data_IF_561015585995
#
_entry.id   IF_561015585995
#
_cell.length_a   1.000
_cell.length_b   1.000
_cell.length_c   1.000
_cell.angle_alpha   90.00
_cell.angle_beta   90.00
_cell.angle_gamma   90.00
#
_symmetry.space_group_name_H-M   'P 1'
#
loop_
_entity.id
_entity.type
_entity.pdbx_description
1 polymer ?
#
# COMPACT_ATOMS: atom_id res chain seq x y z
N UNK A 1 4.76 -16.49 -8.78
CA UNK A 1 5.03 -15.84 -9.89
C UNK A 1 6.43 -15.62 -10.02
N UNK A 2 6.59 -17.35 -10.46
CA UNK A 2 7.48 -18.36 -10.09
C UNK A 2 8.39 -18.75 -11.02
N UNK A 3 9.26 -18.33 -12.07
CA UNK A 3 10.07 -18.68 -12.44
C UNK A 3 11.51 -17.89 -12.35
N UNK A 4 10.72 -16.13 -12.49
CA UNK A 4 12.31 -15.56 -13.18
C UNK A 4 13.58 -16.41 -12.01
N UNK A 5 14.62 -16.60 -12.77
CA UNK A 5 16.05 -16.35 -12.53
C UNK A 5 16.38 -15.28 -12.21
N UNK A 6 17.50 -15.34 -11.71
CA UNK A 6 18.57 -14.07 -11.06
C UNK A 6 18.49 -13.35 -12.41
N UNK A 7 19.03 -13.67 -13.43
CA UNK A 7 19.33 -13.07 -14.83
C UNK A 7 18.17 -12.60 -15.44
N UNK A 8 17.07 -12.99 -15.12
CA UNK A 8 15.70 -12.52 -16.00
C UNK A 8 15.40 -11.30 -15.20
N UNK A 9 15.66 -11.71 -13.78
CA UNK A 9 15.38 -10.38 -12.66
C UNK A 9 16.64 -9.41 -13.17
N UNK A 10 17.50 -9.05 -13.07
CA UNK A 10 18.54 -7.95 -13.62
C UNK A 10 17.78 -7.75 -15.05
N UNK A 11 17.89 -8.62 -15.83
CA UNK A 11 17.25 -8.16 -17.22
C UNK A 11 16.17 -6.77 -17.01
N UNK A 12 14.63 -7.59 -16.34
CA UNK A 12 14.06 -6.85 -16.16
C UNK A 12 14.10 -5.46 -15.53
N UNK A 13 15.21 -5.37 -14.96
CA UNK A 13 15.99 -4.01 -13.81
C UNK A 13 16.35 -3.43 -14.74
N UNK A 14 16.75 -3.50 -15.36
CA UNK A 14 17.92 -3.11 -16.43
C UNK A 14 16.77 -2.11 -18.05
N UNK A 15 15.73 -2.62 -17.80
CA UNK A 15 14.95 -1.79 -18.53
C UNK A 15 14.57 -0.16 -18.16
N UNK A 16 14.76 0.07 -16.47
CA UNK A 16 14.14 0.69 -16.07
C UNK A 16 15.47 1.50 -15.45
N UNK A 17 16.90 0.59 -14.77
CA UNK A 17 17.42 1.11 -14.19
C UNK A 17 18.86 1.16 -15.19
N UNK A 18 19.69 2.26 -15.18
CA UNK A 18 20.73 2.31 -15.95
C UNK A 18 22.10 2.05 -14.67
N UNK A 19 22.68 1.32 -15.50
CA UNK A 19 24.22 0.81 -14.27
C UNK A 19 23.65 0.05 -13.21
N UNK A 20 24.42 0.40 -11.44
CA UNK A 20 24.15 -0.38 -10.47
C UNK A 20 23.72 -2.20 -10.31
N UNK A 21 24.82 -2.34 -11.57
CA UNK A 21 24.41 -3.95 -11.61
C UNK A 21 25.32 -4.92 -9.89
N UNK A 22 25.28 -4.21 -9.11
CA UNK A 22 25.52 -4.76 -8.23
C UNK A 22 24.47 -5.11 -7.23
N UNK A 23 23.58 -3.76 -6.99
CA UNK A 23 22.24 -3.70 -6.03
C UNK A 23 21.52 -4.21 -7.17
N UNK A 24 21.11 -4.46 -8.37
CA UNK A 24 20.52 -5.47 -9.14
C UNK A 24 20.45 -6.54 -8.79
N UNK A 25 21.72 -7.39 -8.75
CA UNK A 25 21.94 -8.78 -8.33
C UNK A 25 21.51 -8.73 -6.98
N UNK A 26 22.28 -8.14 -5.91
CA UNK A 26 21.58 -7.92 -4.67
C UNK A 26 20.27 -8.32 -4.84
N UNK A 27 19.65 -7.41 -5.12
CA UNK A 27 17.76 -7.80 -4.81
C UNK A 27 17.39 -8.79 -5.71
N UNK A 28 17.74 -9.21 -6.90
CA UNK A 28 17.67 -10.25 -7.44
C UNK A 28 18.11 -11.46 -7.07
N UNK A 29 18.83 -11.63 -6.18
CA UNK A 29 19.05 -13.35 -5.56
C UNK A 29 18.46 -13.26 -3.71
N UNK A 30 17.99 -12.29 -3.56
CA UNK A 30 16.86 -11.62 -2.49
C UNK A 30 15.54 -12.54 -2.84
N UNK A 31 14.71 -12.05 -4.37
CA UNK A 31 13.84 -12.28 -4.40
C UNK A 31 14.08 -13.81 -4.87
N UNK A 32 14.87 -14.26 -5.07
CA UNK A 32 15.10 -15.90 -5.88
C UNK A 32 15.41 -16.34 -4.31
N UNK A 33 15.69 -16.21 -3.33
CA UNK A 33 16.02 -16.92 -2.37
C UNK A 33 14.30 -16.94 -1.65
N UNK A 34 13.46 -15.93 -1.65
CA UNK A 34 12.11 -15.76 -1.32
C UNK A 34 11.18 -17.23 -1.69
N UNK A 35 11.61 -17.54 -3.63
CA UNK A 35 11.15 -18.74 -3.79
C UNK A 35 11.35 -19.64 -3.98
N UNK A 36 12.83 -19.80 -3.48
CA UNK A 36 13.60 -21.22 -2.82
C UNK A 36 12.97 -21.29 -1.22
N UNK A 37 12.68 -20.63 -0.56
CA UNK A 37 11.45 -20.58 0.44
C UNK A 37 10.85 -21.50 0.57
N UNK A 38 10.08 -20.81 -0.75
CA UNK A 38 8.79 -21.65 -0.73
C UNK A 38 8.49 -22.87 -1.11
N UNK A 39 9.64 -23.23 -1.69
CA UNK A 39 9.96 -24.73 -2.30
C UNK A 39 10.42 -25.38 -1.79
N UNK A 40 10.94 -25.15 -0.17
CA UNK A 40 11.70 -25.86 0.85
C UNK A 40 10.50 -26.22 1.70
N UNK A 41 10.75 -27.66 2.27
CA UNK A 41 9.84 -28.65 3.19
C UNK A 41 9.34 -27.51 4.33
N UNK A 42 8.52 -28.09 5.00
CA UNK A 42 7.85 -26.69 5.77
C UNK A 42 9.08 -26.59 7.06
N UNK A 43 9.18 -27.42 7.76
CA UNK A 43 10.14 -27.53 8.56
C UNK A 43 11.09 -26.70 8.63
N UNK A 44 11.58 -26.56 7.17
CA UNK A 44 13.01 -25.64 6.99
C UNK A 44 12.38 -24.14 6.71
N UNK A 45 11.14 -24.03 6.14
CA UNK A 45 10.56 -23.10 5.59
C UNK A 45 10.74 -22.45 6.35
N UNK A 46 10.58 -22.22 7.90
CA UNK A 46 10.33 -21.38 8.81
C UNK A 46 11.81 -20.63 9.39
N UNK A 47 12.56 -21.79 8.89
CA UNK A 47 13.86 -21.47 9.43
C UNK A 47 14.83 -20.55 8.61
N UNK A 48 14.51 -20.06 7.43
CA UNK A 48 14.78 -19.68 6.15
C UNK A 48 14.52 -17.95 6.22
N UNK A 49 15.39 -17.52 6.86
CA UNK A 49 15.30 -15.83 7.37
C UNK A 49 15.44 -15.51 5.57
N UNK A 50 14.71 -14.43 5.45
CA UNK A 50 15.19 -12.88 4.68
C UNK A 50 16.72 -13.05 4.63
N UNK A 51 17.10 -12.77 3.25
CA UNK A 51 18.77 -11.75 3.37
C UNK A 51 18.19 -10.49 3.04
N UNK A 52 18.32 -9.86 3.81
CA UNK A 52 18.07 -8.40 4.11
C UNK A 52 19.31 -7.55 3.39
N UNK A 53 18.87 -6.23 2.81
CA UNK A 53 20.19 -5.35 2.11
C UNK A 53 20.06 -4.30 2.78
N UNK A 54 21.54 -4.20 2.50
CA UNK A 54 22.28 -2.56 3.01
C UNK A 54 22.71 -2.14 1.88
N UNK A 55 21.91 -1.16 1.19
CA UNK A 55 22.55 -0.18 -0.02
C UNK A 55 22.88 0.97 0.43
N UNK A 56 24.30 0.85 -0.38
CA UNK A 56 26.15 2.23 0.27
C UNK A 56 25.80 2.48 -1.10
N UNK A 57 25.47 4.35 -1.32
CA UNK A 57 25.93 5.22 -1.94
C UNK A 57 25.37 6.31 -2.11
N UNK A 58 26.19 7.95 -2.62
CA UNK A 58 25.14 8.95 -2.77
C UNK A 58 23.48 9.10 -3.34
N UNK A 59 23.22 10.26 -3.02
CA UNK A 59 21.38 10.45 -3.11
C UNK A 59 21.36 10.51 -4.79
N UNK A 60 20.39 9.99 -5.24
CA UNK A 60 20.14 10.16 -6.73
C UNK A 60 20.44 8.90 -7.47
N UNK A 61 21.31 8.23 -7.43
CA UNK A 61 21.86 6.98 -8.38
C UNK A 61 20.85 6.20 -8.73
N UNK A 62 19.91 5.99 -7.67
CA UNK A 62 17.93 4.75 -8.07
C UNK A 62 18.36 3.83 -6.93
N UNK A 63 18.92 4.08 -5.64
CA UNK A 63 18.78 2.71 -4.28
C UNK A 63 17.75 2.85 -4.52
N UNK A 64 16.53 3.58 -4.28
CA UNK A 64 15.17 3.43 -3.71
C UNK A 64 13.96 3.00 -5.25
N UNK A 65 14.60 3.06 -6.36
CA UNK A 65 14.21 2.65 -7.79
C UNK A 65 14.33 1.15 -7.74
N UNK A 66 15.67 0.71 -7.71
CA UNK A 66 15.72 -0.66 -7.51
C UNK A 66 15.16 -1.29 -6.74
N UNK A 67 14.96 -0.72 -5.12
CA UNK A 67 13.94 -1.68 -4.85
C UNK A 67 12.03 -1.38 -5.07
N UNK A 68 12.01 -0.38 -5.18
CA UNK A 68 10.81 -0.32 -5.49
C UNK A 68 10.28 -0.53 -6.87
N UNK A 69 11.27 -0.59 -8.04
CA UNK A 69 11.24 -2.14 -9.32
C UNK A 69 11.14 -3.88 -9.11
N UNK A 70 12.01 -4.18 -7.55
CA UNK A 70 11.66 -5.09 -7.84
C UNK A 70 10.49 -5.24 -6.72
N UNK A 71 9.84 -4.50 -6.02
CA UNK A 71 8.18 -4.60 -5.56
C UNK A 71 7.28 -5.13 -6.60
N UNK A 72 7.57 -3.86 -7.66
CA UNK A 72 6.89 -4.45 -8.92
C UNK A 72 6.70 -5.37 -9.38
N UNK A 73 7.65 -6.26 -9.49
CA UNK A 73 8.19 -7.23 -10.04
C UNK A 73 7.84 -8.42 -9.36
N UNK A 74 7.56 -8.43 -8.21
CA UNK A 74 7.49 -9.08 -7.00
C UNK A 74 6.03 -9.36 -6.75
N UNK A 75 5.39 -8.20 -7.70
CA UNK A 75 3.98 -7.81 -7.44
C UNK A 75 4.11 -8.63 -5.67
N UNK A 76 4.83 -7.55 -5.10
CA UNK A 76 4.76 -7.40 -3.19
C UNK A 76 4.41 -5.99 -3.19
N UNK A 77 3.68 -5.93 -1.66
CA UNK A 77 3.66 -4.52 -0.84
C UNK A 77 4.71 -4.19 -0.45
N UNK A 78 4.69 -2.74 -0.62
CA UNK A 78 6.51 -2.22 -0.66
C UNK A 78 6.10 -0.59 0.32
N UNK A 79 6.84 -0.45 1.54
CA UNK A 79 6.70 0.79 1.68
C UNK A 79 8.20 1.25 1.75
N UNK A 80 8.15 2.76 1.38
CA UNK A 80 9.41 3.41 1.74
C UNK A 80 9.03 4.44 2.99
N UNK A 81 10.30 4.20 4.48
CA UNK A 81 10.54 5.00 5.16
C UNK A 81 11.76 5.57 5.79
N UNK A 82 11.85 6.46 6.27
CA UNK A 82 13.25 7.40 6.37
C UNK A 82 13.56 6.96 8.33
N UNK A 83 14.55 6.33 8.43
CA UNK A 83 15.08 6.15 9.65
C UNK A 83 14.76 7.62 10.82
N UNK A 84 15.11 8.55 10.06
CA UNK A 84 15.00 10.04 10.84
C UNK A 84 13.82 10.36 11.48
N UNK A 85 13.10 9.89 10.84
CA UNK A 85 11.38 10.24 10.95
C UNK A 85 10.93 9.40 12.72
N UNK A 86 12.15 8.38 12.99
CA UNK A 86 11.79 8.07 14.66
C UNK A 86 13.03 8.77 15.39
N UNK A 87 13.66 9.72 15.25
CA UNK A 87 14.71 10.37 16.26
C UNK A 87 14.21 11.67 16.51
N UNK A 88 13.30 11.95 16.33
CA UNK A 88 12.61 13.60 16.49
C UNK A 88 11.76 13.68 17.93
N UNK A 89 12.84 14.51 18.90
CA UNK A 89 12.03 14.93 20.05
C UNK A 89 10.80 15.51 19.99
N UNK A 90 9.86 15.06 20.01
CA UNK A 90 8.41 15.08 20.03
C UNK A 90 7.39 14.29 19.64
N UNK A 91 7.38 13.13 18.51
CA UNK A 91 6.64 12.33 18.38
C UNK A 91 6.11 11.39 19.26
N UNK A 92 5.57 11.57 20.65
CA UNK A 92 4.36 10.74 21.09
C UNK A 92 3.60 10.41 20.11
N UNK A 93 3.51 8.94 19.95
CA UNK A 93 2.74 8.26 19.12
C UNK A 93 3.22 7.47 17.45
N UNK A 94 4.63 7.78 17.21
CA UNK A 94 5.05 7.07 15.98
C UNK A 94 6.17 6.21 16.61
N UNK A 95 5.47 4.89 17.16
CA UNK A 95 6.38 3.79 17.18
C UNK A 95 6.68 2.77 15.60
N UNK A 96 7.64 2.41 15.74
CA UNK A 96 8.47 2.09 14.59
C UNK A 96 7.51 0.90 14.12
N UNK A 97 6.70 0.01 14.57
CA UNK A 97 5.77 -0.83 14.50
C UNK A 97 4.79 0.33 13.21
N UNK A 98 4.67 1.34 13.27
CA UNK A 98 4.14 2.16 12.33
C UNK A 98 4.37 1.63 10.80
N UNK A 99 5.76 1.63 10.66
CA UNK A 99 6.14 0.62 9.30
C UNK A 99 5.27 -0.42 8.80
N UNK A 100 4.85 -1.36 9.79
CA UNK A 100 4.38 -2.81 9.28
C UNK A 100 2.83 -2.00 9.10
N UNK A 101 2.14 -1.56 10.21
CA UNK A 101 0.76 -1.07 9.82
C UNK A 101 0.16 -0.34 8.60
N UNK A 102 1.42 0.33 8.19
CA UNK A 102 1.60 1.43 7.27
C UNK A 102 1.76 0.53 5.92
N UNK A 103 2.44 -0.54 6.02
CA UNK A 103 2.84 -1.74 5.13
C UNK A 103 1.76 -2.51 4.34
N UNK A 104 0.85 -2.49 5.46
CA UNK A 104 -0.27 -3.12 5.80
C UNK A 104 -1.38 -3.12 5.28
N UNK A 105 -1.60 -1.18 5.03
CA UNK A 105 -2.91 -0.77 4.49
C UNK A 105 -1.91 -0.46 2.71
N UNK A 106 -0.80 0.06 2.49
CA UNK A 106 -0.44 -0.63 1.10
C UNK A 106 -0.68 -1.48 0.52
N UNK A 107 -0.72 -2.83 1.22
CA UNK A 107 -0.80 -4.48 0.43
C UNK A 107 -2.51 -4.14 0.24
N UNK A 108 -3.52 -3.71 1.47
CA UNK A 108 -4.98 -3.72 1.29
C UNK A 108 -5.12 -2.71 0.13
N UNK A 109 -4.85 -1.40 -0.55
CA UNK A 109 -4.97 -1.33 -1.78
C UNK A 109 -4.48 -1.47 -2.77
N UNK A 110 -3.40 -2.45 -2.40
CA UNK A 110 -2.97 -3.57 -3.71
C UNK A 110 -4.21 -4.70 -4.33
N UNK A 111 -4.48 -5.55 -2.96
CA UNK A 111 -5.58 -6.46 -3.09
C UNK A 111 -6.50 -5.64 -3.71
N UNK A 112 -7.31 -4.70 -3.10
CA UNK A 112 -8.40 -4.07 -3.58
C UNK A 112 -8.35 -3.80 -5.33
N UNK A 113 -7.12 -3.20 -5.52
CA UNK A 113 -6.85 -2.64 -7.26
C UNK A 113 -7.58 -3.77 -7.79
N UNK A 114 -6.20 -5.48 -7.56
CA UNK A 114 -6.74 -6.47 -8.38
C UNK A 114 -8.05 -7.06 -7.89
N UNK A 115 -8.82 -7.04 -6.56
CA UNK A 115 -9.94 -7.65 -6.51
C UNK A 115 -11.12 -6.84 -7.66
N UNK A 116 -10.70 -5.31 -7.70
CA UNK A 116 -11.63 -4.56 -8.70
C UNK A 116 -11.82 -4.89 -10.36
N UNK A 117 -10.30 -5.15 -10.37
CA UNK A 117 -9.74 -5.92 -11.49
C UNK A 117 -10.91 -6.95 -11.89
N UNK A 118 -10.74 -7.88 -11.22
CA UNK A 118 -11.95 -9.30 -11.18
C UNK A 118 -12.87 -9.49 -11.32
N UNK A 119 -13.62 -8.07 -11.06
CA UNK A 119 -15.21 -8.05 -10.84
C UNK A 119 -15.53 -6.90 -11.90
N UNK A 120 -14.85 -6.23 -12.76
CA UNK A 120 -14.61 -5.76 -13.86
C UNK A 120 -15.96 -5.48 -14.65
N UNK A 121 -16.22 -6.61 -15.05
CA UNK A 121 -17.69 -7.16 -15.85
C UNK A 121 -18.66 -6.99 -15.18
N UNK A 122 -18.18 -7.69 -14.53
CA UNK A 122 -20.11 -7.66 -13.27
C UNK A 122 -20.22 -6.33 -12.53
N UNK A 123 -19.15 -5.65 -12.25
CA UNK A 123 -19.74 -4.38 -12.11
C UNK A 123 -20.10 -3.49 -13.38
N UNK A 124 -19.24 -3.65 -14.60
CA UNK A 124 -20.06 -2.95 -15.72
C UNK A 124 -21.50 -3.44 -16.00
N UNK A 125 -21.87 -4.63 -15.55
CA UNK A 125 -23.43 -4.91 -16.15
C UNK A 125 -24.07 -4.65 -14.58
N UNK A 126 -23.39 -4.54 -13.68
CA UNK A 126 -24.70 -3.64 -12.64
C UNK A 126 -24.39 -2.30 -12.78
N UNK A 127 -23.43 -1.72 -13.17
CA UNK A 127 -23.97 -0.31 -13.37
C UNK A 127 -24.43 0.13 -14.69
N UNK A 128 -24.99 -0.75 -15.73
CA UNK A 128 -25.57 -0.47 -16.84
C UNK A 128 -26.92 -0.61 -16.43
N UNK A 129 -27.53 -1.75 -15.28
CA UNK A 129 -28.23 -2.11 -15.17
C UNK A 129 -29.23 -0.29 -13.99
N UNK A 130 -28.05 -0.11 -13.78
CA UNK A 130 -28.37 1.43 -12.53
C UNK A 130 -28.80 2.45 -13.91
N UNK A 131 -28.03 2.25 -14.78
CA UNK A 131 -28.14 3.48 -15.55
C UNK A 131 -29.53 3.30 -16.33
N UNK A 132 -30.18 2.05 -16.86
CA UNK A 132 -31.42 1.89 -17.47
C UNK A 132 -32.52 2.05 -17.09
N UNK A 133 -32.38 1.48 -15.60
CA UNK A 133 -33.24 1.98 -14.86
C UNK A 133 -33.18 2.96 -14.56
N UNK A 134 -32.72 4.64 -14.15
CA UNK A 134 -32.62 5.55 -14.09
C UNK A 134 -33.08 6.17 -15.75
N UNK A 135 -32.80 5.76 -17.18
CA UNK A 135 -33.23 5.68 -18.37
C UNK A 135 -35.24 5.79 -18.52
N UNK A 136 -34.72 4.69 -18.61
CA UNK A 136 -36.32 3.62 -18.62
C UNK A 136 -37.64 3.67 -17.66
N UNK A 137 -37.05 3.60 -16.41
CA UNK A 137 -37.63 2.95 -15.33
C UNK A 137 -37.19 1.38 -14.70
N UNK A 138 -37.66 1.12 -13.82
CA UNK A 138 -37.55 -0.43 -12.98
C UNK A 138 -38.62 -0.96 -13.85
N UNK A 139 -39.62 -0.81 -14.14
CA UNK A 139 -40.79 -1.45 -14.59
C UNK A 139 -40.95 -1.58 -16.33
N UNK A 140 -39.82 -0.90 -16.57
CA UNK A 140 -40.17 -0.66 -18.12
C UNK A 140 -39.81 -2.47 -19.01
N UNK A 141 -40.59 -2.76 -20.09
CA UNK A 141 -40.56 -3.97 -20.59
C UNK A 141 -39.35 -3.98 -21.24
N UNK A 142 -39.25 -5.55 -21.06
CA UNK A 142 -38.03 -5.87 -21.75
C UNK A 142 -37.03 -5.50 -23.08
N UNK A 143 -38.40 -5.59 -24.17
CA UNK A 143 -38.05 -4.87 -25.23
C UNK A 143 -37.38 -3.39 -25.20
N UNK A 144 -38.26 -3.03 -24.88
CA UNK A 144 -38.02 -1.46 -24.04
C UNK A 144 -36.25 -1.31 -24.05
N UNK A 145 -35.91 -1.79 -22.82
CA UNK A 145 -34.86 -2.46 -21.76
C UNK A 145 -33.62 -2.77 -22.47
N UNK A 146 -33.62 -3.62 -23.66
CA UNK A 146 -32.90 -3.99 -24.36
C UNK A 146 -32.51 -3.03 -25.32
N UNK A 147 -33.43 -2.85 -26.47
CA UNK A 147 -32.87 -1.38 -26.88
C UNK A 147 -32.68 -0.47 -26.56
N UNK A 148 -32.85 0.17 -25.51
CA UNK A 148 -31.55 1.05 -24.36
C UNK A 148 -30.28 0.25 -24.22
N UNK A 149 -30.47 -0.64 -23.65
CA UNK A 149 -29.02 -1.44 -23.33
C UNK A 149 -28.38 -1.32 -24.52
N UNK A 150 -28.62 -1.87 -25.78
CA UNK A 150 -27.58 -1.59 -27.31
C UNK A 150 -27.25 -0.23 -27.31
N UNK A 151 -28.49 1.37 -27.59
CA UNK A 151 -28.07 2.46 -27.04
C UNK A 151 -27.05 3.21 -26.25
N UNK A 152 -27.10 2.63 -25.19
CA UNK A 152 -26.11 2.58 -24.48
C UNK A 152 -24.84 1.94 -24.39
N UNK A 153 -24.52 0.77 -24.93
CA UNK A 153 -23.21 0.56 -25.47
C UNK A 153 -22.89 1.27 -26.97
N UNK A 154 -23.73 1.10 -27.72
CA UNK A 154 -23.20 2.65 -28.89
C UNK A 154 -23.09 3.61 -28.83
N UNK A 155 -23.07 4.06 -27.67
CA UNK A 155 -22.98 5.81 -26.69
C UNK A 155 -24.10 6.74 -27.38
N UNK A 156 -24.77 6.22 -27.71
CA UNK A 156 -26.30 7.12 -28.24
C UNK A 156 -26.58 7.89 -27.14
N UNK A 157 -26.51 7.57 -26.21
CA UNK A 157 -27.03 7.75 -24.54
C UNK A 157 -26.16 8.95 -24.17
N UNK A 158 -24.66 9.05 -24.42
CA UNK A 158 -23.86 9.76 -23.53
C UNK A 158 -24.45 10.85 -22.62
N UNK A 159 -24.91 12.01 -24.05
CA UNK A 159 -25.28 13.01 -23.41
C UNK A 159 -26.97 13.21 -22.67
N UNK A 160 -27.29 12.49 -22.43
CA UNK A 160 -28.47 12.64 -21.75
C UNK A 160 -28.65 12.82 -20.30
N UNK A 161 -29.20 13.83 -19.62
CA UNK A 161 -29.94 13.74 -18.17
C UNK A 161 -30.18 12.86 -17.29
N UNK A 162 -29.78 12.39 -16.26
CA UNK A 162 -30.25 11.34 -15.59
C UNK A 162 -30.28 11.70 -13.79
N UNK A 163 -31.24 11.61 -13.62
CA UNK A 163 -31.20 11.62 -12.21
C UNK A 163 -30.80 10.14 -11.58
N UNK A 164 -29.40 10.26 -10.88
CA UNK A 164 -29.08 8.83 -10.41
C UNK A 164 -28.15 9.36 -8.69
N UNK A 165 -28.76 7.98 -7.70
CA UNK A 165 -27.94 8.31 -6.46
C UNK A 165 -26.23 7.54 -6.61
N UNK A 166 -25.53 8.87 -6.22
CA UNK A 166 -24.05 8.50 -6.22
C UNK A 166 -23.74 8.84 -4.47
N UNK A 167 -22.66 7.62 -4.32
CA UNK A 167 -22.27 7.82 -3.00
C UNK A 167 -21.44 9.26 -3.13
N UNK A 168 -21.37 9.74 -1.55
CA UNK A 168 -21.04 10.95 -1.68
C UNK A 168 -19.82 10.34 -1.27
N UNK A 169 -18.65 10.94 -1.65
CA UNK A 169 -17.37 11.15 -1.19
C UNK A 169 -16.70 11.69 -0.53
N UNK A 170 -17.66 12.75 0.19
CA UNK A 170 -17.00 13.84 0.93
C UNK A 170 -16.39 15.18 0.88
N UNK A 171 -16.44 15.15 -0.56
CA UNK A 171 -15.60 16.19 -1.32
C UNK A 171 -16.04 17.88 -0.06
N UNK A 172 -14.84 18.41 0.46
CA UNK A 172 -14.90 19.43 0.83
C UNK A 172 -16.13 20.42 1.65
N UNK A 173 -16.83 19.90 3.13
CA UNK A 173 -17.43 20.86 3.77
C UNK A 173 -16.73 22.45 3.60
N UNK A 174 -17.04 23.15 2.67
CA UNK A 174 -16.58 24.53 3.30
C UNK A 174 -16.38 24.68 4.86
N UNK A 175 -15.51 25.08 4.96
CA UNK A 175 -15.44 25.87 6.37
C UNK A 175 -16.08 26.80 6.71
N UNK A 176 -17.39 27.20 7.01
CA UNK A 176 -18.30 28.02 7.31
C UNK A 176 -17.85 28.78 8.73
N UNK A 177 -16.90 29.75 8.14
CA UNK A 177 -16.16 30.75 9.10
C UNK A 177 -17.32 31.34 10.10
N UNK A 178 -17.29 30.87 11.19
CA UNK A 178 -18.77 31.23 12.02
C UNK A 178 -17.77 32.20 13.22
N UNK A 179 -18.36 33.57 12.70
CA UNK A 179 -16.93 34.70 14.05
C UNK A 179 -17.92 34.47 15.35
N UNK A 180 -16.97 34.40 16.27
CA UNK A 180 -17.33 34.87 17.82
C UNK A 180 -17.97 33.47 18.82
N UNK A 181 -17.99 31.74 18.04
CA UNK A 181 -18.29 31.02 18.69
C UNK A 181 -17.52 29.78 19.15
N UNK A 182 -16.54 29.63 20.64
CA UNK A 182 -15.82 28.83 20.65
C UNK A 182 -16.66 27.42 21.29
N UNK A 183 -16.40 26.44 20.24
CA UNK A 183 -16.58 25.37 20.42
C UNK A 183 -17.57 24.63 19.38
N UNK A 184 -17.14 23.86 18.72
CA UNK A 184 -17.80 22.47 17.88
C UNK A 184 -16.97 21.68 17.20
N UNK A 185 -15.63 20.97 17.56
CA UNK A 185 -14.72 20.13 17.28
C UNK A 185 -15.30 18.89 17.11
N UNK A 186 -16.33 18.24 17.80
CA UNK A 186 -16.71 16.99 18.30
C UNK A 186 -17.80 16.36 17.44
N UNK A 187 -18.69 17.08 16.80
CA UNK A 187 -20.39 16.50 15.85
C UNK A 187 -19.71 16.18 14.14
N UNK A 188 -18.79 16.42 13.80
CA UNK A 188 -17.75 16.33 12.77
C UNK A 188 -18.02 15.04 12.42
N UNK A 189 -16.86 14.49 13.33
CA UNK A 189 -16.20 13.27 13.13
C UNK A 189 -17.21 12.03 13.32
N UNK A 190 -18.28 12.16 14.59
CA UNK A 190 -19.16 11.03 14.56
C UNK A 190 -20.33 10.87 13.48
N UNK A 191 -20.34 11.77 12.74
CA UNK A 191 -21.43 11.61 11.53
C UNK A 191 -20.98 10.62 10.75
N UNK A 192 -19.36 11.28 10.33
CA UNK A 192 -18.50 10.50 8.98
C UNK A 192 -18.61 9.01 9.76
N UNK A 193 -18.11 9.27 10.80
CA UNK A 193 -17.82 7.45 11.02
C UNK A 193 -19.10 6.97 10.80
N UNK A 194 -19.93 6.86 11.47
CA UNK A 194 -21.50 6.89 11.56
C UNK A 194 -22.23 6.21 10.15
N UNK A 195 -21.61 7.57 9.03
CA UNK A 195 -21.99 7.41 7.82
C UNK A 195 -21.46 6.55 7.32
N UNK A 196 -20.01 5.90 7.50
CA UNK A 196 -19.28 4.81 6.75
C UNK A 196 -19.68 3.42 7.27
N UNK A 197 -20.26 3.68 8.56
CA UNK A 197 -20.39 2.30 9.53
C UNK A 197 -21.80 1.97 8.38
N UNK A 198 -22.56 3.00 8.00
CA UNK A 198 -23.87 2.45 7.51
C UNK A 198 -23.64 2.18 5.90
N UNK A 199 -23.05 2.18 5.00
CA UNK A 199 -23.05 1.73 4.00
C UNK A 199 -22.44 3.50 3.05
N UNK A 200 -22.08 4.31 3.67
CA UNK A 200 -22.02 5.54 3.19
C UNK A 200 -22.79 6.19 2.63
N UNK A 201 -22.86 7.81 2.86
CA UNK A 201 -24.25 8.95 2.66
C UNK A 201 -23.95 8.77 0.89
N UNK A 202 -25.22 8.34 0.35
CA UNK A 202 -25.66 8.30 -1.00
C UNK A 202 -26.52 9.66 -1.27
N UNK A 203 -26.28 10.55 -2.51
CA UNK A 203 -26.76 11.99 -2.74
C UNK A 203 -27.51 11.31 -4.46
N UNK A 204 -28.58 12.11 -4.25
CA UNK A 204 -29.15 12.02 -6.05
C UNK A 204 -28.34 13.68 -5.96
N UNK A 205 -27.90 13.28 -7.57
CA UNK A 205 -27.02 14.17 -8.38
C UNK A 205 -27.75 13.75 -10.14
N UNK A 206 -28.02 14.89 -10.52
CA UNK A 206 -28.05 15.12 -12.02
C UNK A 206 -27.20 15.31 -12.73
N UNK A 207 -27.09 14.34 -13.26
CA UNK A 207 -25.41 14.77 -13.89
C UNK A 207 -25.93 13.56 -15.54
N UNK A 208 -24.65 13.58 -16.49
CA UNK A 208 -25.14 12.53 -18.04
C UNK A 208 -24.97 11.46 -17.65
N UNK A 209 -25.49 10.80 -18.49
CA UNK A 209 -24.74 8.67 -18.93
C UNK A 209 -23.49 8.76 -18.90
N UNK A 210 -22.78 9.82 -19.56
CA UNK A 210 -21.51 9.37 -19.91
C UNK A 210 -20.63 9.68 -18.08
N UNK A 211 -20.56 10.59 -17.78
CA UNK A 211 -20.23 11.46 -16.14
C UNK A 211 -20.40 9.97 -15.24
N UNK A 212 -21.87 9.73 -15.32
CA UNK A 212 -22.15 8.97 -14.09
C UNK A 212 -21.35 7.28 -14.27
N UNK A 213 -21.07 7.03 -15.58
CA UNK A 213 -20.95 6.08 -16.18
C UNK A 213 -19.96 5.00 -14.90
N UNK A 214 -18.45 5.66 -14.82
CA UNK A 214 -16.83 5.28 -14.59
C UNK A 214 -17.18 5.59 -12.70
N UNK A 215 -17.98 6.47 -12.34
CA UNK A 215 -18.70 6.49 -10.64
C UNK A 215 -19.16 5.19 -10.66
N UNK A 216 -20.05 4.49 -11.54
CA UNK A 216 -21.04 3.66 -11.03
C UNK A 216 -20.36 2.43 -10.94
N UNK A 217 -19.36 2.02 -11.75
CA UNK A 217 -18.65 1.31 -11.99
C UNK A 217 -17.45 1.32 -10.94
N UNK A 218 -17.24 1.43 -10.27
CA UNK A 218 -16.22 2.20 -9.14
C UNK A 218 -17.26 1.54 -8.02
N UNK A 219 -18.70 2.12 -7.45
CA UNK A 219 -19.52 1.92 -6.69
C UNK A 219 -19.76 0.20 -6.75
N UNK A 220 -20.20 0.07 -7.67
CA UNK A 220 -20.89 -1.17 -7.87
C UNK A 220 -19.48 -2.58 -8.30
N UNK A 221 -18.09 -2.29 -8.30
CA UNK A 221 -17.02 -2.99 -7.86
C UNK A 221 -17.08 -3.02 -6.40
N UNK A 222 -17.19 -1.72 -5.86
CA UNK A 222 -16.68 -1.90 -4.23
C UNK A 222 -18.17 -2.91 -3.30
N UNK A 223 -18.98 -2.79 -4.07
CA UNK A 223 -20.06 -3.68 -3.67
C UNK A 223 -19.75 -5.05 -3.52
N UNK A 224 -19.51 -5.62 -4.68
CA UNK A 224 -18.97 -7.01 -5.14
C UNK A 224 -17.83 -7.61 -4.57
N UNK A 225 -16.95 -6.58 -3.54
CA UNK A 225 -15.43 -6.81 -3.10
C UNK A 225 -16.05 -7.12 -1.34
N UNK A 226 -15.76 -8.42 -0.94
CA UNK A 226 -15.44 -8.82 0.68
C UNK A 226 -14.19 -8.52 0.88
N UNK A 227 -14.24 -7.59 1.86
CA UNK A 227 -13.44 -6.52 2.79
C UNK A 227 -12.37 -7.42 3.82
N UNK A 228 -13.19 -8.70 4.03
CA UNK A 228 -12.68 -9.51 5.23
C UNK A 228 -11.87 -10.22 4.47
N UNK A 229 -11.94 -10.90 3.44
CA UNK A 229 -11.29 -11.55 2.04
C UNK A 229 -10.11 -10.98 1.80
N UNK A 230 -10.36 -9.70 1.73
CA UNK A 230 -8.88 -8.26 1.10
C UNK A 230 -8.37 -8.28 1.85
N UNK A 231 -9.10 -8.75 3.61
CA UNK A 231 -7.63 -7.57 5.01
C UNK A 231 -6.97 -9.22 4.94
N UNK A 232 -7.69 -10.38 5.06
CA UNK A 232 -7.06 -11.93 5.29
C UNK A 232 -5.71 -11.65 4.41
N UNK A 233 -5.94 -11.56 2.70
CA UNK A 233 -5.44 -11.29 1.89
C UNK A 233 -4.01 -10.73 2.10
N UNK A 234 -4.63 -8.90 2.41
CA UNK A 234 -3.18 -8.08 2.47
C UNK A 234 -2.50 -8.63 3.64
N UNK A 235 -2.68 -9.27 4.41
CA UNK A 235 -2.04 -9.62 5.76
C UNK A 235 -1.34 -10.68 5.16
N UNK A 236 -1.76 -11.40 4.64
CA UNK A 236 -0.77 -12.95 4.22
C UNK A 236 0.42 -12.43 3.41
N UNK A 237 -0.30 -11.70 2.39
CA UNK A 237 0.49 -10.97 1.60
C UNK A 237 2.39 -10.28 2.17
N UNK A 238 1.82 -9.30 3.41
CA UNK A 238 2.87 -8.88 4.41
C UNK A 238 3.67 -9.60 4.55
N UNK A 239 3.09 -10.22 5.36
CA UNK A 239 3.54 -11.62 6.07
C UNK A 239 4.61 -12.25 5.03
N UNK A 240 4.66 -12.87 4.00
CA UNK A 240 5.15 -14.01 2.81
C UNK A 240 5.86 -12.77 1.44
N UNK A 241 5.38 -11.77 1.78
CA UNK A 241 6.13 -11.17 0.19
C UNK A 241 6.60 -9.71 0.79
N UNK A 242 6.06 -9.11 1.81
CA UNK A 242 6.35 -7.54 2.22
C UNK A 242 7.81 -7.13 1.82
N UNK A 243 7.83 -5.93 1.20
CA UNK A 243 9.34 -5.33 1.72
C UNK A 243 9.33 -3.68 2.12
N UNK A 244 10.25 -3.16 2.66
CA UNK A 244 10.06 -2.47 3.28
C UNK A 244 11.71 -1.76 2.83
N UNK A 245 11.16 -0.41 2.29
CA UNK A 245 12.75 0.40 2.40
C UNK A 245 13.05 1.36 3.15
N UNK A 246 14.28 0.98 4.17
CA UNK A 246 14.65 2.30 5.31
C UNK A 246 15.48 3.04 4.89
N UNK A 247 15.61 4.37 4.02
CA UNK A 247 15.73 5.39 3.75
C UNK A 247 16.69 6.03 4.81
N UNK A 248 17.99 6.62 5.19
CA UNK A 248 18.87 7.42 5.14
C UNK A 248 19.17 6.36 6.47
N UNK A 249 19.33 5.52 6.81
CA UNK A 249 19.56 4.68 8.28
C UNK A 249 20.90 4.88 8.48
N UNK A 250 21.95 5.50 7.75
CA UNK A 250 23.37 6.14 7.95
C UNK A 250 23.21 7.16 8.86
N UNK A 251 22.09 7.68 9.10
CA UNK A 251 21.92 8.95 9.55
C UNK A 251 21.70 8.68 11.06
N UNK A 252 20.73 7.42 11.47
CA UNK A 252 20.93 6.75 13.29
C UNK A 252 22.06 5.87 13.39
N UNK A 253 22.66 5.64 12.55
CA UNK A 253 24.48 4.82 12.42
C UNK A 253 25.38 5.51 13.28
N UNK A 254 25.21 6.82 14.27
CA UNK A 254 26.12 7.19 14.35
C UNK A 254 26.46 7.08 16.58
N UNK A 255 27.44 6.89 16.91
CA UNK A 255 27.90 7.59 17.82
C UNK A 255 29.40 7.82 18.55
N UNK A 256 29.42 8.80 18.06
CA UNK A 256 31.01 9.25 18.87
C UNK A 256 31.46 10.95 19.25
N UNK A 257 30.19 11.50 20.07
CA UNK A 257 30.17 12.40 20.49
C UNK A 257 29.00 13.00 22.02
N UNK A 258 29.56 12.54 23.28
CA UNK A 258 29.13 11.98 24.08
C UNK A 258 28.04 13.04 24.95
N UNK A 259 26.57 13.17 24.02
CA UNK A 259 25.90 14.59 24.21
C UNK A 259 24.38 13.83 23.63
N UNK A 260 23.29 14.18 24.64
CA UNK A 260 22.03 13.35 24.49
C UNK A 260 21.33 12.99 23.22
N UNK A 261 21.73 13.82 22.30
CA UNK A 261 21.49 13.02 21.16
C UNK A 261 21.72 11.64 20.64
N UNK A 262 23.00 11.62 21.10
CA UNK A 262 23.47 10.21 20.36
C UNK A 262 22.37 8.44 21.15
N UNK A 263 21.79 9.03 22.29
CA UNK A 263 20.56 7.93 22.62
C UNK A 263 19.30 8.04 22.29
N UNK A 264 19.24 8.85 21.38
CA UNK A 264 17.60 8.76 20.70
C UNK A 264 18.23 8.26 19.33
N UNK A 265 19.19 8.04 18.66
CA UNK A 265 19.54 7.40 17.78
C UNK A 265 20.02 6.27 17.26
N UNK A 266 20.66 5.69 18.69
CA UNK A 266 21.05 4.52 19.37
C UNK A 266 19.55 3.64 19.59
N UNK A 267 18.63 4.47 20.05
CA UNK A 267 17.19 4.11 20.30
C UNK A 267 15.97 3.49 18.93
N UNK A 268 16.37 4.55 17.87
CA UNK A 268 15.79 4.08 16.90
C UNK A 268 16.41 2.88 15.90
N UNK A 269 17.79 2.69 16.29
CA UNK A 269 18.20 1.20 16.11
C UNK A 269 17.78 -0.62 16.48
N UNK A 270 17.62 0.61 17.58
CA UNK A 270 16.68 -0.62 18.99
C UNK A 270 15.47 -1.45 18.48
N UNK A 271 14.98 -0.14 18.41
CA UNK A 271 13.21 -0.53 18.11
C UNK A 271 13.31 -1.11 16.74
N UNK A 272 13.93 -0.63 15.99
CA UNK A 272 14.25 -1.43 14.25
C UNK A 272 14.23 -2.88 14.50
N UNK A 273 15.24 -3.06 15.61
CA UNK A 273 15.98 -4.73 15.61
C UNK A 273 14.80 -5.59 15.66
N UNK A 274 13.86 -5.92 16.55
CA UNK A 274 12.23 -6.63 16.77
C UNK A 274 11.89 -6.95 14.85
N UNK A 275 11.52 -5.67 14.55
CA UNK A 275 10.95 -6.05 13.53
C UNK A 275 11.01 -6.67 12.08
N UNK A 276 13.12 -6.15 12.73
CA UNK A 276 13.60 -6.79 11.20
C UNK A 276 13.85 -8.45 11.68
N UNK A 277 14.43 -8.92 13.00
CA UNK A 277 14.46 -10.42 13.64
C UNK A 277 13.65 -11.09 13.67
N UNK A 278 11.94 -10.57 13.69
CA UNK A 278 10.46 -11.37 13.27
C UNK A 278 10.28 -10.90 15.07
N UNK A 279 8.90 -10.28 15.04
CA UNK A 279 8.19 -10.14 15.96
C UNK A 279 6.59 -10.31 15.56
N UNK A 280 5.77 -9.93 15.91
CA UNK A 280 3.77 -9.81 16.05
C UNK A 280 3.76 -8.64 16.33
N UNK A 281 3.51 -7.55 14.77
CA UNK A 281 3.11 -6.67 15.19
C UNK A 281 1.49 -6.62 15.03
N UNK A 282 0.55 -5.51 16.45
CA UNK A 282 -0.98 -5.39 16.10
C UNK A 282 -1.55 -4.72 15.28
N UNK A 283 -2.49 -4.70 14.27
CA UNK A 283 -2.72 -3.80 13.90
C UNK A 283 -4.45 -3.29 13.69
N UNK A 284 -4.92 -2.90 12.80
CA UNK A 284 -6.39 -2.33 12.80
C UNK A 284 -7.06 -4.00 11.89
N UNK A 285 -6.48 -4.56 11.01
CA UNK A 285 -6.54 -5.24 9.74
C UNK A 285 -6.02 -6.80 10.64
N UNK A 286 -6.04 -6.74 12.33
CA UNK A 286 -5.33 -8.05 13.01
C UNK A 286 -3.56 -8.09 13.27
N UNK A 287 -3.17 -9.13 13.68
CA UNK A 287 -1.63 -9.31 14.02
C UNK A 287 -0.82 -9.95 12.45
N UNK A 288 0.37 -8.98 12.84
CA UNK A 288 1.01 -9.77 11.44
C UNK A 288 2.62 -10.08 11.57
N UNK A 289 3.26 -10.97 11.29
CA UNK A 289 4.36 -11.70 11.74
C UNK A 289 5.38 -11.01 10.87
N UNK A 290 6.69 -10.04 11.22
CA UNK A 290 7.45 -9.87 10.39
C UNK A 290 8.93 -10.86 9.91
N UNK A 291 8.81 -11.94 10.34
CA UNK A 291 9.52 -12.79 10.06
C UNK A 291 10.22 -13.09 8.92
N UNK A 292 9.62 -12.71 7.97
CA UNK A 292 9.61 -12.96 6.22
C UNK A 292 9.38 -12.00 5.38
N UNK A 293 9.18 -10.45 6.35
CA UNK A 293 9.54 -9.33 5.49
C UNK A 293 10.89 -9.01 5.09
N UNK A 294 10.97 -8.44 3.69
CA UNK A 294 12.36 -8.07 3.19
C UNK A 294 12.85 -6.72 3.75
N UNK A 295 13.85 -6.48 4.72
CA UNK A 295 14.06 -5.33 4.37
C UNK A 295 15.37 -4.78 3.93
N UNK A 296 15.42 -3.42 3.11
CA UNK A 296 16.71 -3.38 2.28
C UNK A 296 16.65 -1.32 3.37
N UNK A 297 17.88 -1.72 3.30
CA UNK A 297 18.35 -0.27 4.28
C UNK A 297 19.11 0.31 2.96
N UNK A 298 19.56 1.54 3.42
CA UNK A 298 19.96 2.73 2.10
C UNK A 298 20.57 3.45 3.21
N UNK A 299 21.37 3.81 2.80
CA UNK A 299 22.46 5.29 3.46
C UNK A 299 23.81 5.61 2.22
N UNK A 300 24.10 7.21 2.06
CA UNK A 300 25.24 7.79 1.84
C UNK A 300 26.26 6.94 2.85
N UNK A 301 26.60 7.03 4.02
CA UNK A 301 27.60 6.75 4.95
C UNK A 301 28.62 7.69 4.41
N UNK A 302 28.50 9.08 4.42
CA UNK A 302 29.54 9.64 4.14
C UNK A 302 30.06 10.47 5.72
N UNK A 303 29.16 10.55 6.93
CA UNK A 303 29.46 10.71 8.17
C UNK A 303 29.72 9.61 9.25
N UNK A 304 29.15 8.67 8.59
CA UNK A 304 29.40 7.24 9.67
C UNK A 304 29.65 5.86 8.41
N UNK A 305 29.88 4.84 8.93
CA UNK A 305 30.30 3.83 8.75
C UNK A 305 29.14 2.68 8.94
N UNK A 306 28.87 1.95 7.99
CA UNK A 306 28.08 0.57 8.15
C UNK A 306 28.56 -0.54 9.92
N UNK A 307 30.11 -0.15 10.51
CA UNK A 307 30.84 -0.27 11.23
C UNK A 307 30.08 0.00 12.57
N UNK A 308 29.65 1.48 11.94
CA UNK A 308 28.82 2.04 13.26
C UNK A 308 27.86 1.57 13.51
N UNK A 309 26.93 0.88 12.96
CA UNK A 309 25.54 0.65 13.47
C UNK A 309 25.93 -0.19 14.67
N UNK A 310 24.57 -0.79 15.40
CA UNK A 310 24.60 -1.99 16.53
C UNK A 310 25.00 -3.43 15.61
N UNK A 311 26.11 -3.66 16.16
CA UNK A 311 26.35 -4.73 15.85
C UNK A 311 25.07 -6.31 15.82
N UNK A 312 23.93 -6.00 16.23
CA UNK A 312 22.91 -6.91 16.23
C UNK A 312 22.14 -6.29 15.23
N UNK A 313 22.10 -4.88 14.56
CA UNK A 313 21.57 -5.29 13.12
C UNK A 313 22.23 -4.89 12.10
N UNK A 314 23.99 -4.68 12.24
CA UNK A 314 24.64 -5.21 11.59
C UNK A 314 24.45 -6.87 10.56
N UNK A 315 24.22 -7.61 11.36
CA UNK A 315 24.09 -9.24 11.93
C UNK A 315 23.15 -9.44 10.96
N UNK A 316 21.77 -8.63 10.81
CA UNK A 316 20.14 -8.71 10.26
C UNK A 316 20.47 -8.43 8.88
N UNK A 317 21.78 -7.29 8.31
CA UNK A 317 21.69 -6.72 6.97
C UNK A 317 22.89 -7.98 6.59
N UNK A 318 22.87 -8.96 6.09
CA UNK A 318 24.19 -9.61 5.34
C UNK A 318 24.27 -9.45 4.26
#
# INVERSE_FOLDING_TARGET
MDLLTPKEIVAELDRHIVGQGDAKRAVALALRNRWRRKQAPEDLRDEITPKNILMIGPTGVGKTEVSRRLAKLANAPFLKVEATKFTEVGYVGRDVEQIVRDLVESAVGMVKTQRRKQVEEQAREAAEKRLLDSLVGEDAHDSTREAFRRKLRDGELDDRDIDIELQDTGGDLPMMDIPGGGGSMGMINLSDLLGKAMGGRTKRVRTTVRDAYKPLIGEEADKLIDEDSVTREAVRLVESDGIVFLDEIDKVAGGSNRSGADVSREGVQRDLLPLIEGTTVSTKRGPVRTDHILFIASGAFHVSKPSDMLPELQGRLP
#
